data_IF_797290514347
#
_entry.id   IF_797290514347
#
_cell.length_a   1.000
_cell.length_b   1.000
_cell.length_c   1.000
_cell.angle_alpha   90.00
_cell.angle_beta   90.00
_cell.angle_gamma   90.00
#
_symmetry.space_group_name_H-M   'P 1'
#
loop_
_entity.id
_entity.type
_entity.pdbx_description
1 polymer ?
#
# COMPACT_ATOMS: atom_id res chain seq x y z
N UNK A 1 -15.40 22.78 13.33
CA UNK A 1 -13.98 22.07 13.88
C UNK A 1 -12.89 23.15 13.60
N UNK A 2 -11.54 22.99 14.44
CA UNK A 2 -10.84 23.53 14.07
C UNK A 2 -9.69 23.15 12.89
N UNK A 3 -9.72 23.37 11.97
CA UNK A 3 -9.04 22.93 11.07
C UNK A 3 -7.73 23.22 11.33
N UNK A 4 -6.99 23.77 12.37
CA UNK A 4 -5.34 24.07 12.17
C UNK A 4 -5.01 23.11 13.08
N UNK A 5 -5.63 22.08 13.61
CA UNK A 5 -5.15 21.25 14.07
C UNK A 5 -4.03 20.20 13.33
N UNK A 6 -4.33 19.94 12.43
CA UNK A 6 -4.73 19.31 11.04
C UNK A 6 -3.03 19.66 10.31
N UNK A 7 -3.01 20.64 10.45
CA UNK A 7 -1.84 21.67 9.46
C UNK A 7 -0.14 20.45 9.68
N UNK A 8 -0.23 20.01 10.63
CA UNK A 8 1.50 19.27 10.32
C UNK A 8 1.11 17.87 9.99
N UNK A 9 -0.08 17.37 10.08
CA UNK A 9 -0.16 16.07 8.90
C UNK A 9 -0.66 15.95 7.77
N UNK A 10 -2.02 17.26 7.45
CA UNK A 10 -2.45 17.28 6.41
C UNK A 10 -2.25 17.48 5.02
N UNK A 11 -1.96 16.95 3.82
CA UNK A 11 -1.69 17.21 2.74
C UNK A 11 -1.74 19.06 2.58
N UNK A 12 -1.37 19.97 1.60
CA UNK A 12 -1.69 21.27 1.64
C UNK A 12 -2.44 21.60 0.83
N UNK A 13 -3.91 22.44 1.20
CA UNK A 13 -4.37 23.05 0.34
C UNK A 13 -4.02 23.66 -1.04
N UNK A 14 -4.37 23.95 -1.80
CA UNK A 14 -3.98 24.23 -2.90
C UNK A 14 -3.75 25.36 -3.08
N UNK A 15 -4.37 26.40 -2.17
CA UNK A 15 -4.01 27.60 -1.92
C UNK A 15 -2.64 27.85 -1.46
N UNK A 16 -2.02 26.92 -0.82
CA UNK A 16 -0.72 27.02 -0.16
C UNK A 16 0.53 26.73 -1.39
N UNK A 17 0.06 25.86 -2.34
CA UNK A 17 0.77 25.26 -3.13
C UNK A 17 1.94 26.63 -3.86
N UNK A 18 1.93 27.66 -4.62
CA UNK A 18 2.45 28.29 -4.90
C UNK A 18 3.80 28.83 -4.37
N UNK A 19 3.55 28.81 -2.76
CA UNK A 19 4.45 28.40 -1.95
C UNK A 19 5.17 27.97 -1.79
N UNK A 20 5.02 26.41 -1.54
CA UNK A 20 5.58 25.87 -1.07
C UNK A 20 6.43 24.87 -2.68
N UNK A 21 5.66 24.96 -4.12
CA UNK A 21 7.03 25.42 -4.80
C UNK A 21 8.05 25.75 -5.12
N UNK A 22 7.75 27.03 -4.74
CA UNK A 22 8.85 27.90 -4.50
C UNK A 22 9.56 27.53 -3.58
N UNK A 23 9.69 26.62 -2.55
CA UNK A 23 9.87 26.46 -1.42
C UNK A 23 10.48 25.01 -1.92
N UNK A 24 10.00 24.22 -2.89
CA UNK A 24 11.06 23.07 -3.12
C UNK A 24 11.81 23.47 -4.43
N UNK A 25 11.43 24.14 -5.20
CA UNK A 25 12.53 24.91 -6.49
C UNK A 25 14.16 25.51 -5.73
N UNK A 26 13.62 25.80 -5.07
CA UNK A 26 14.82 26.74 -3.96
C UNK A 26 15.95 25.51 -3.63
N UNK A 27 15.43 24.17 -3.23
CA UNK A 27 15.81 23.35 -2.56
C UNK A 27 16.77 22.64 -3.22
N UNK A 28 18.14 22.59 -2.67
CA UNK A 28 19.11 21.94 -3.71
C UNK A 28 19.38 20.21 -4.01
N UNK A 29 18.92 20.01 -2.45
CA UNK A 29 18.44 18.92 -2.34
C UNK A 29 17.45 17.49 -3.27
N UNK A 30 16.03 18.87 -3.46
CA UNK A 30 15.48 18.38 -4.31
C UNK A 30 15.29 18.86 -5.62
N UNK A 31 16.15 19.82 -6.12
CA UNK A 31 16.85 20.06 -7.69
C UNK A 31 17.26 18.66 -7.93
N UNK A 32 18.28 18.59 -7.34
CA UNK A 32 19.49 17.15 -7.92
C UNK A 32 18.60 16.11 -7.67
N UNK A 33 17.36 15.60 -6.86
CA UNK A 33 16.57 14.90 -6.82
C UNK A 33 15.84 14.48 -7.83
N UNK A 34 15.01 15.83 -8.45
CA UNK A 34 13.92 15.54 -9.33
C UNK A 34 15.04 15.76 -11.04
N UNK A 35 16.42 16.23 -11.05
CA UNK A 35 16.97 16.19 -11.90
C UNK A 35 17.29 14.76 -12.54
N UNK A 36 17.82 14.12 -11.23
CA UNK A 36 18.50 12.48 -11.50
C UNK A 36 17.20 11.43 -12.05
N UNK A 37 15.59 12.05 -11.27
CA UNK A 37 14.77 10.99 -11.62
C UNK A 37 13.82 11.75 -12.94
N UNK A 38 14.69 12.90 -13.79
CA UNK A 38 13.95 13.21 -14.82
C UNK A 38 14.90 13.91 -15.72
N UNK A 39 16.12 13.02 -16.20
CA UNK A 39 17.50 13.50 -16.82
C UNK A 39 17.22 14.21 -17.92
N UNK A 40 16.08 13.94 -18.91
CA UNK A 40 16.73 14.61 -20.21
C UNK A 40 16.14 15.62 -20.18
N UNK A 41 15.55 16.60 -19.13
CA UNK A 41 14.50 17.68 -18.52
C UNK A 41 15.40 18.76 -17.90
N UNK A 42 15.22 19.91 -18.57
CA UNK A 42 16.40 21.28 -17.72
C UNK A 42 14.98 21.62 -16.33
N UNK A 43 15.78 21.23 -15.20
CA UNK A 43 15.22 21.72 -14.29
C UNK A 43 14.49 23.17 -14.07
N UNK A 44 14.58 23.99 -14.88
CA UNK A 44 13.72 25.02 -15.03
C UNK A 44 12.59 24.88 -15.64
N UNK A 45 12.72 24.01 -16.58
CA UNK A 45 11.29 23.68 -17.32
C UNK A 45 10.36 22.72 -16.39
N UNK A 46 10.87 21.89 -15.56
CA UNK A 46 10.25 21.47 -14.21
C UNK A 46 9.77 22.70 -13.36
N UNK A 47 10.44 23.38 -12.81
CA UNK A 47 10.12 24.20 -12.26
C UNK A 47 8.87 25.35 -12.90
N UNK A 48 9.37 25.40 -14.13
CA UNK A 48 8.24 26.61 -14.77
C UNK A 48 6.61 25.48 -14.73
N UNK A 49 7.00 24.32 -15.19
CA UNK A 49 5.55 23.51 -15.00
C UNK A 49 5.16 23.08 -13.58
N UNK A 50 5.71 23.65 -12.96
CA UNK A 50 5.45 23.18 -11.24
C UNK A 50 4.58 24.33 -11.24
N UNK A 51 5.05 25.38 -11.18
CA UNK A 51 4.10 27.05 -11.28
C UNK A 51 2.86 27.04 -12.03
N UNK A 52 2.86 26.18 -12.94
CA UNK A 52 1.27 25.88 -13.21
C UNK A 52 0.58 25.36 -13.21
N UNK A 53 0.59 24.34 -12.02
CA UNK A 53 -0.03 23.44 -11.32
C UNK A 53 -0.74 24.58 -9.93
N UNK A 54 -2.22 24.70 -10.51
CA UNK A 54 -2.89 24.74 -9.49
C UNK A 54 -3.91 24.14 -8.51
N UNK A 55 -3.42 23.04 -8.29
CA UNK A 55 -3.87 22.20 -7.75
C UNK A 55 -3.26 21.02 -7.42
N UNK A 56 -3.24 19.78 -6.25
CA UNK A 56 -2.38 18.95 -6.33
C UNK A 56 -2.61 17.44 -7.09
N UNK A 57 -4.09 17.37 -7.85
CA UNK A 57 -4.34 16.48 -9.41
C UNK A 57 -3.28 17.45 -10.47
N UNK A 58 -3.58 18.76 -10.50
CA UNK A 58 -2.51 19.17 -11.63
C UNK A 58 -1.46 18.75 -11.64
N UNK A 59 -0.48 18.63 -10.78
CA UNK A 59 0.78 18.15 -9.91
C UNK A 59 0.98 16.46 -9.93
N UNK A 60 -0.11 15.90 -9.70
CA UNK A 60 -0.01 14.20 -9.85
C UNK A 60 -0.53 13.99 -11.40
N UNK A 61 -0.84 15.03 -12.38
CA UNK A 61 -0.91 14.91 -13.55
C UNK A 61 0.13 14.98 -14.42
N UNK A 62 1.36 16.07 -14.15
CA UNK A 62 2.28 16.74 -14.40
C UNK A 62 3.01 16.26 -14.30
N UNK A 63 3.35 15.36 -13.50
CA UNK A 63 4.77 14.83 -12.56
C UNK A 63 4.73 13.20 -12.26
N UNK A 64 3.53 12.35 -12.10
CA UNK A 64 3.22 11.90 -11.37
C UNK A 64 2.77 10.60 -12.12
N UNK A 65 2.23 10.89 -13.00
CA UNK A 65 1.10 10.02 -13.76
C UNK A 65 1.93 9.39 -14.94
N UNK A 66 2.46 10.17 -15.61
CA UNK A 66 3.27 9.89 -16.95
C UNK A 66 4.44 8.91 -16.01
N UNK A 67 5.03 9.08 -15.05
CA UNK A 67 6.09 8.35 -14.58
C UNK A 67 5.24 6.91 -14.35
N UNK A 68 4.82 6.87 -13.32
CA UNK A 68 3.93 5.96 -13.12
C UNK A 68 3.68 4.69 -14.29
N UNK A 69 2.79 5.19 -15.18
CA UNK A 69 2.40 4.79 -16.19
C UNK A 69 3.57 4.30 -16.98
N UNK A 70 4.95 4.94 -17.27
CA UNK A 70 5.86 4.37 -18.04
C UNK A 70 6.91 2.94 -16.48
N UNK A 71 6.68 3.06 -15.44
CA UNK A 71 7.25 1.95 -14.40
C UNK A 71 6.30 1.05 -14.82
N UNK A 72 4.74 1.32 -14.95
CA UNK A 72 3.73 0.23 -15.37
C UNK A 72 4.38 -0.59 -16.75
N UNK A 73 4.18 0.16 -17.75
CA UNK A 73 4.61 -0.47 -18.82
C UNK A 73 6.09 -1.34 -19.15
N UNK A 74 7.15 -0.68 -18.48
CA UNK A 74 8.20 -1.17 -18.70
C UNK A 74 8.46 -2.25 -17.52
N UNK A 75 7.84 -2.40 -16.88
CA UNK A 75 7.96 -3.33 -15.52
C UNK A 75 7.22 -4.58 -14.85
N UNK A 76 5.61 -3.98 -15.55
CA UNK A 76 4.44 -5.40 -15.75
C UNK A 76 4.33 -5.99 -17.18
N UNK A 77 3.15 -6.82 -16.83
CA UNK A 77 2.70 -7.34 -18.02
C UNK A 77 0.92 -7.00 -18.09
N UNK A 78 0.65 -5.85 -17.73
CA UNK A 78 -0.60 -5.53 -17.86
C UNK A 78 -0.78 -4.84 -15.96
N UNK A 79 -1.38 -3.71 -16.09
CA UNK A 79 -1.95 -3.12 -14.81
C UNK A 79 -3.36 -2.47 -14.76
N UNK A 80 -4.01 -3.45 -14.13
CA UNK A 80 -5.69 -3.69 -14.27
C UNK A 80 -6.46 -3.18 -12.62
N UNK A 81 -7.18 -2.47 -13.20
CA UNK A 81 -8.44 -2.25 -11.81
C UNK A 81 -9.77 -2.61 -12.11
N UNK A 82 -10.68 -3.28 -11.48
CA UNK A 82 -11.87 -3.63 -11.70
C UNK A 82 -12.25 -2.55 -10.05
N UNK A 83 -12.96 -1.67 -9.98
CA UNK A 83 -13.78 -0.41 -9.49
C UNK A 83 -15.36 -0.88 -9.53
N UNK A 84 -15.86 -2.14 -10.11
CA UNK A 84 -17.62 -2.14 -10.05
C UNK A 84 -18.14 -2.01 -8.96
N UNK A 85 -17.49 -2.86 -8.00
CA UNK A 85 -18.35 -2.74 -6.35
C UNK A 85 -19.29 -1.80 -5.88
N UNK A 86 -18.45 -0.53 -6.77
CA UNK A 86 -18.58 0.62 -5.86
C UNK A 86 -19.33 1.60 -7.30
N UNK A 87 -20.70 2.08 -7.17
CA UNK A 87 -21.19 1.84 -8.38
C UNK A 87 -21.34 3.60 -8.26
N UNK A 88 -21.30 4.15 -7.05
CA UNK A 88 -21.19 5.50 -6.68
C UNK A 88 -19.44 6.28 -6.52
N UNK A 89 -19.23 6.51 -7.79
CA UNK A 89 -17.88 6.98 -7.81
C UNK A 89 -17.46 8.27 -7.49
N UNK A 90 -18.23 9.26 -6.59
CA UNK A 90 -18.43 10.48 -6.57
C UNK A 90 -18.37 10.79 -4.93
N UNK A 91 -18.24 9.08 -4.05
CA UNK A 91 -18.88 9.13 -2.55
C UNK A 91 -16.94 8.78 -2.18
N UNK A 92 -16.72 9.74 -1.15
CA UNK A 92 -15.63 9.12 -0.35
C UNK A 92 -15.62 7.82 -0.37
N UNK A 93 -14.35 7.06 -0.02
CA UNK A 93 -14.19 5.96 0.37
C UNK A 93 -12.98 5.73 1.25
N UNK A 94 -12.54 5.25 2.33
CA UNK A 94 -11.36 4.31 2.43
C UNK A 94 -11.24 3.01 2.25
N UNK A 95 -10.20 3.03 1.36
CA UNK A 95 -9.60 1.54 0.40
C UNK A 95 -8.62 1.34 1.25
N UNK A 96 -8.71 -0.06 2.16
CA UNK A 96 -8.13 -0.81 3.33
C UNK A 96 -7.40 -1.67 2.47
N UNK A 97 -6.14 -2.00 1.97
CA UNK A 97 -5.87 -2.76 1.10
C UNK A 97 -4.02 -3.70 2.05
N UNK A 98 -4.27 -4.94 1.37
CA UNK A 98 -2.96 -5.69 1.33
C UNK A 98 -1.88 -4.65 1.14
N UNK A 99 -0.61 -5.25 1.19
CA UNK A 99 0.32 -4.21 1.20
C UNK A 99 1.46 -5.20 0.44
N UNK A 100 1.55 -4.70 -0.57
CA UNK A 100 2.68 -5.37 -1.38
C UNK A 100 4.11 -4.50 -1.86
N UNK A 101 3.53 -3.39 -2.18
CA UNK A 101 4.77 -2.24 -2.50
C UNK A 101 4.77 -1.00 -1.79
N UNK A 102 6.22 -0.25 -1.19
CA UNK A 102 6.01 0.63 -0.25
C UNK A 102 5.28 1.76 -1.14
N UNK A 103 5.65 2.23 -2.44
CA UNK A 103 5.38 3.75 -3.20
C UNK A 103 4.66 3.21 -3.94
N UNK A 104 4.41 1.60 -4.82
CA UNK A 104 3.68 1.24 -6.22
C UNK A 104 1.99 0.99 -6.03
N UNK A 105 1.65 0.38 -4.19
CA UNK A 105 0.09 0.21 -4.38
C UNK A 105 -0.81 1.46 -4.44
N UNK A 106 -0.45 2.73 -3.54
CA UNK A 106 -0.83 3.76 -3.80
C UNK A 106 -0.62 4.79 -5.11
N UNK A 107 0.17 4.61 -5.60
CA UNK A 107 0.83 5.04 -6.63
C UNK A 107 0.02 4.54 -8.08
N UNK A 108 -0.64 3.46 -7.97
CA UNK A 108 -0.61 2.29 -9.40
C UNK A 108 -2.27 2.95 -9.26
N UNK A 109 -2.67 2.57 -7.15
CA UNK A 109 -4.34 3.00 -7.79
C UNK A 109 -4.81 4.44 -8.10
N UNK A 110 -4.07 5.59 -7.72
CA UNK A 110 -3.89 6.90 -8.01
C UNK A 110 -4.17 6.61 -9.68
N UNK A 111 -3.33 6.36 -10.16
CA UNK A 111 -3.72 6.63 -12.32
C UNK A 111 -4.40 5.61 -12.17
N UNK A 112 -5.06 4.48 -11.89
CA UNK A 112 -6.05 3.68 -12.29
C UNK A 112 -7.33 4.36 -11.80
N UNK A 113 -7.49 5.49 -10.66
CA UNK A 113 -8.68 6.18 -10.60
C UNK A 113 -8.49 7.23 -11.58
N UNK A 114 -7.72 7.81 -11.82
CA UNK A 114 -7.54 9.08 -12.58
C UNK A 114 -7.89 8.60 -14.53
N UNK A 115 -7.98 7.51 -14.12
CA UNK A 115 -8.16 7.02 -16.04
C UNK A 115 -9.84 6.45 -16.22
N UNK A 116 -10.50 6.04 -14.69
CA UNK A 116 -11.96 5.97 -14.48
C UNK A 116 -12.95 7.69 -14.38
N UNK A 117 -11.70 8.26 -14.45
CA UNK A 117 -12.58 9.73 -14.78
C UNK A 117 -12.82 9.99 -12.88
N UNK A 118 -12.11 9.71 -12.21
CA UNK A 118 -11.98 9.79 -10.56
C UNK A 118 -11.18 10.78 -10.31
N UNK A 119 -11.20 11.32 -8.89
CA UNK A 119 -10.37 11.59 -8.34
C UNK A 119 -9.07 10.64 -7.50
N UNK A 120 -7.61 10.81 -7.00
CA UNK A 120 -6.86 10.11 -6.40
C UNK A 120 -7.35 10.29 -5.31
N UNK A 121 -6.44 9.30 -4.92
CA UNK A 121 -6.24 9.30 -3.10
C UNK A 121 -5.54 9.93 -2.31
N UNK A 122 -6.30 10.35 -0.87
CA UNK A 122 -5.41 10.69 -0.08
C UNK A 122 -4.47 9.60 0.72
N UNK A 123 -3.30 9.76 1.04
CA UNK A 123 -2.64 8.53 1.20
C UNK A 123 -1.80 8.96 2.45
N UNK A 124 -2.12 7.59 3.26
CA UNK A 124 -1.52 7.39 4.69
C UNK A 124 0.12 7.39 4.90
N UNK A 125 0.77 8.10 5.08
CA UNK A 125 2.37 7.46 4.92
C UNK A 125 3.13 8.01 6.37
N UNK A 126 4.13 6.61 6.45
CA UNK A 126 4.74 7.46 7.76
C UNK A 126 6.04 8.57 7.95
N UNK A 127 5.88 8.79 8.71
CA UNK A 127 6.83 10.00 9.18
C UNK A 127 8.70 9.25 8.89
N UNK A 128 9.05 8.24 9.07
CA UNK A 128 10.41 7.38 9.45
C UNK A 128 10.32 7.22 7.77
N UNK A 129 9.94 7.36 6.91
CA UNK A 129 10.10 7.66 5.07
C UNK A 129 10.44 9.19 5.04
N UNK A 130 10.33 10.07 5.43
CA UNK A 130 10.62 11.55 5.42
C UNK A 130 11.52 11.91 5.83
N UNK A 131 12.76 11.12 5.54
CA UNK A 131 14.32 11.62 6.04
C UNK A 131 14.60 13.17 5.65
N UNK A 132 14.22 13.91 4.50
CA UNK A 132 14.67 14.64 4.16
C UNK A 132 13.44 15.97 4.60
N UNK A 133 13.62 17.25 4.35
CA UNK A 133 12.69 18.26 4.65
C UNK A 133 11.85 18.42 3.56
N UNK A 134 12.23 18.53 1.83
CA UNK A 134 11.77 18.55 1.03
C UNK A 134 11.10 17.15 0.44
N UNK A 135 11.06 16.09 1.07
CA UNK A 135 10.34 14.80 0.80
C UNK A 135 8.95 14.90 1.87
N UNK A 136 8.74 15.50 2.93
CA UNK A 136 7.80 15.81 3.96
C UNK A 136 6.86 16.77 2.88
N UNK A 137 7.91 17.90 2.22
CA UNK A 137 6.80 18.89 1.40
C UNK A 137 6.47 17.93 0.07
N UNK A 138 7.43 17.47 -0.75
CA UNK A 138 6.62 16.77 -1.67
C UNK A 138 5.76 15.88 -1.90
N UNK A 139 5.58 14.95 -0.31
CA UNK A 139 4.43 13.92 -0.55
C UNK A 139 3.70 14.46 -0.27
N UNK A 140 3.53 15.39 0.91
CA UNK A 140 2.20 16.27 1.35
C UNK A 140 1.72 17.80 -0.13
N UNK A 141 2.45 17.67 -0.87
CA UNK A 141 1.69 18.02 -2.92
C UNK A 141 1.36 16.54 -3.16
N UNK A 142 1.94 15.91 -2.25
CA UNK A 142 1.18 14.55 -3.56
C UNK A 142 -0.15 13.89 -2.77
N UNK A 143 -0.78 14.61 -2.15
CA UNK A 143 -2.18 14.41 -1.26
C UNK A 143 -1.51 13.56 -0.35
N UNK A 144 -0.76 12.97 0.47
CA UNK A 144 0.03 11.85 1.35
C UNK A 144 -0.18 12.76 2.76
N UNK A 145 -0.76 12.61 3.92
CA UNK A 145 -1.05 12.53 5.32
C UNK A 145 -0.15 12.18 5.85
N UNK A 146 0.54 12.50 6.86
CA UNK A 146 1.90 11.57 8.06
C UNK A 146 1.03 11.41 9.40
N UNK A 147 1.47 9.62 9.57
CA UNK A 147 1.36 9.18 10.25
C UNK A 147 2.75 9.14 11.52
N UNK A 148 2.25 9.92 12.34
CA UNK A 148 3.59 9.82 13.44
C UNK A 148 3.78 8.47 14.23
N UNK A 149 5.16 8.50 14.17
CA UNK A 149 5.42 7.21 14.93
C UNK A 149 6.17 7.24 15.88
N UNK A 150 7.01 8.06 15.78
CA UNK A 150 8.26 8.11 16.75
C UNK A 150 8.06 9.20 18.09
N UNK A 151 7.24 8.42 18.89
CA UNK A 151 6.70 9.28 20.01
C UNK A 151 6.43 8.60 21.07
N UNK A 152 6.47 9.28 22.33
CA UNK A 152 6.10 8.60 23.37
C UNK A 152 4.87 8.26 23.94
N UNK A 153 4.53 6.93 24.61
CA UNK A 153 2.70 6.40 24.71
C UNK A 153 1.86 7.41 24.93
N UNK A 154 1.75 8.66 25.77
CA UNK A 154 1.04 9.93 25.82
C UNK A 154 0.63 10.74 24.14
N UNK A 155 1.96 10.72 23.71
CA UNK A 155 2.04 11.75 22.53
C UNK A 155 1.68 10.36 21.30
N UNK A 156 1.85 9.67 21.41
CA UNK A 156 1.44 8.25 19.95
C UNK A 156 -0.23 8.46 20.36
N UNK A 157 -0.65 8.62 21.16
CA UNK A 157 -2.58 8.46 21.60
C UNK A 157 -2.82 9.70 20.84
N UNK A 158 -2.37 11.02 21.45
CA UNK A 158 -2.60 12.38 20.97
C UNK A 158 -2.42 12.11 19.56
N UNK A 159 -1.66 11.62 18.60
CA UNK A 159 -1.27 12.22 17.44
C UNK A 159 -2.51 11.04 16.52
N UNK A 160 -2.22 9.61 17.21
CA UNK A 160 -3.17 8.49 16.67
C UNK A 160 -5.12 9.63 16.54
N UNK A 161 -5.36 10.01 17.62
CA UNK A 161 -6.50 10.50 17.93
C UNK A 161 -6.80 11.97 17.04
N UNK A 162 -5.84 13.17 16.78
CA UNK A 162 -5.48 13.85 15.88
C UNK A 162 -6.16 13.02 14.10
N UNK A 163 -4.87 12.61 13.77
CA UNK A 163 -4.97 11.87 12.50
C UNK A 163 -6.62 10.94 12.04
N UNK A 164 -6.84 10.59 13.17
CA UNK A 164 -8.57 9.51 12.97
C UNK A 164 -9.30 10.76 12.55
N UNK A 165 -9.39 11.81 13.43
CA UNK A 165 -10.17 12.97 13.42
C UNK A 165 -9.85 13.56 12.16
N UNK A 166 -8.34 13.47 11.45
CA UNK A 166 -8.64 14.09 10.09
C UNK A 166 -9.09 13.49 8.89
N UNK A 167 -8.92 11.70 9.19
CA UNK A 167 -9.51 10.80 8.32
C UNK A 167 -10.97 10.86 8.08
N UNK A 168 -12.01 11.13 9.51
CA UNK A 168 -13.20 11.41 9.76
C UNK A 168 -13.29 12.70 8.80
N UNK A 169 -12.95 13.39 8.93
CA UNK A 169 -13.11 14.78 8.19
C UNK A 169 -13.02 14.84 6.81
N UNK A 170 -11.89 13.97 6.51
CA UNK A 170 -11.90 13.67 5.10
C UNK A 170 -12.52 13.43 3.85
N UNK A 171 -13.31 11.73 4.82
CA UNK A 171 -14.63 11.14 3.97
C UNK A 171 -15.87 12.01 4.75
N UNK A 172 -16.13 12.40 5.63
CA UNK A 172 -17.29 13.03 5.81
C UNK A 172 -17.57 14.12 4.79
N UNK A 173 -16.42 15.30 5.55
CA UNK A 173 -17.23 16.84 4.80
C UNK A 173 -16.04 16.94 3.94
N UNK A 174 -14.91 16.59 3.83
CA UNK A 174 -14.17 16.98 2.47
C UNK A 174 -14.25 16.56 1.08
N UNK A 175 -15.18 14.85 1.09
CA UNK A 175 -15.70 13.59 0.49
C UNK A 175 -14.34 13.69 -0.82
N UNK A 176 -13.26 12.97 0.16
CA UNK A 176 -12.05 12.99 -0.48
C UNK A 176 -11.30 11.06 0.17
N UNK A 177 -11.47 10.33 -1.17
CA UNK A 177 -10.86 8.75 -0.69
C UNK A 177 -9.87 9.17 -0.29
N UNK A 178 -9.31 8.03 0.83
CA UNK A 178 -8.07 8.06 1.53
C UNK A 178 -7.57 6.32 1.27
N UNK A 179 -6.73 6.23 0.87
CA UNK A 179 -5.62 4.44 0.75
C UNK A 179 -4.77 4.88 2.16
N UNK A 180 -5.15 3.41 2.75
CA UNK A 180 -4.62 3.08 3.86
C UNK A 180 -4.10 1.42 4.24
N UNK A 181 -3.07 0.66 4.19
CA UNK A 181 -2.82 -0.26 4.41
C UNK A 181 -3.40 -1.51 5.41
N UNK A 182 -3.40 -2.49 5.63
CA UNK A 182 -4.81 -2.90 6.28
C UNK A 182 -3.66 -3.29 7.54
N UNK A 183 -2.63 -3.55 7.64
CA UNK A 183 -1.52 -3.27 9.34
C UNK A 183 -0.34 -2.11 8.58
N UNK A 184 0.38 -2.82 9.81
CA UNK A 184 1.68 -1.71 9.62
C UNK A 184 3.02 -2.48 8.69
N UNK A 185 3.39 -1.56 7.81
CA UNK A 185 4.08 -2.27 7.10
C UNK A 185 3.66 -3.19 5.92
N UNK A 186 4.70 -3.89 5.01
CA UNK A 186 4.38 -5.24 4.50
C UNK A 186 4.28 -6.44 4.90
N UNK A 187 3.21 -7.58 4.78
CA UNK A 187 3.78 -9.14 5.18
C UNK A 187 4.52 -9.48 4.18
N UNK A 188 5.61 -9.99 5.10
CA UNK A 188 6.37 -10.78 4.08
C UNK A 188 6.71 -12.32 3.85
N UNK A 189 5.53 -12.68 4.53
CA UNK A 189 5.11 -14.48 3.35
C UNK A 189 3.81 -14.03 2.57
N UNK A 190 3.30 -12.67 2.63
CA UNK A 190 2.13 -12.23 2.14
C UNK A 190 0.92 -12.82 2.55
N UNK A 191 1.10 -13.19 4.10
CA UNK A 191 -0.25 -13.54 5.17
C UNK A 191 -0.23 -12.53 5.15
N UNK A 192 -1.54 -11.69 4.71
CA UNK A 192 -1.92 -10.34 5.21
C UNK A 192 -2.98 -10.26 5.89
N UNK A 193 -3.33 -9.52 7.02
CA UNK A 193 -3.98 -9.91 8.31
C UNK A 193 -4.17 -8.12 8.60
N UNK A 194 -5.61 -7.75 8.50
CA UNK A 194 -6.45 -6.50 9.30
C UNK A 194 -5.76 -6.37 10.81
N UNK A 195 -4.70 -5.65 10.97
CA UNK A 195 -4.34 -5.08 12.18
C UNK A 195 -5.48 -4.64 12.97
N UNK A 196 -5.58 -4.81 14.63
CA UNK A 196 -6.52 -4.25 15.78
C UNK A 196 -5.89 -2.69 15.64
N UNK A 197 -4.82 -2.22 15.44
CA UNK A 197 -4.10 -1.40 15.92
C UNK A 197 -4.57 -0.22 14.74
N UNK A 198 -5.11 -0.80 13.32
CA UNK A 198 -5.65 0.09 12.05
C UNK A 198 -6.66 0.40 12.82
N UNK A 199 -7.36 -0.76 12.85
CA UNK A 199 -8.88 0.31 12.97
C UNK A 199 -9.30 0.68 13.97
N UNK A 200 -8.41 0.33 15.34
CA UNK A 200 -8.58 1.01 16.62
C UNK A 200 -8.20 2.57 16.49
N UNK A 201 -6.93 2.72 15.49
CA UNK A 201 -6.76 3.97 14.82
C UNK A 201 -7.90 5.14 14.45
N UNK A 202 -8.31 4.10 13.22
CA UNK A 202 -9.94 4.90 12.60
C UNK A 202 -11.02 4.77 13.42
N UNK A 203 -11.23 4.06 14.36
CA UNK A 203 -12.02 4.17 15.06
C UNK A 203 -12.17 5.58 16.28
N UNK A 204 -10.71 6.05 16.03
CA UNK A 204 -11.08 7.38 17.50
C UNK A 204 -11.28 8.43 17.40
N UNK A 205 -11.41 8.74 16.07
CA UNK A 205 -12.53 9.64 15.89
C UNK A 205 -13.89 9.21 15.75
N UNK A 206 -14.64 10.65 14.89
CA UNK A 206 -16.12 10.41 14.77
C UNK A 206 -16.89 10.17 15.87
N UNK A 207 -18.26 10.00 16.27
CA UNK A 207 -19.16 10.07 16.65
C UNK A 207 -19.98 8.79 17.33
N UNK A 208 -20.97 8.48 18.29
CA UNK A 208 -21.37 6.91 18.08
C UNK A 208 -20.58 5.68 19.10
N UNK A 209 -20.92 4.26 18.63
CA UNK A 209 -19.91 3.04 19.41
C UNK A 209 -18.53 2.77 18.51
N UNK A 210 -18.13 1.69 18.03
CA UNK A 210 -16.90 1.56 17.28
C UNK A 210 -17.59 0.98 15.82
N UNK A 211 -18.97 0.61 15.72
CA UNK A 211 -19.41 0.38 14.60
C UNK A 211 -19.77 1.42 13.82
N UNK A 212 -20.55 2.36 14.44
CA UNK A 212 -21.32 3.71 13.96
C UNK A 212 -19.95 4.41 13.19
N UNK A 213 -19.00 4.33 14.46
CA UNK A 213 -17.47 5.28 13.65
C UNK A 213 -16.81 4.35 12.72
N UNK A 214 -16.53 3.30 12.48
CA UNK A 214 -16.13 2.75 10.92
C UNK A 214 -17.00 2.49 10.09
N UNK A 215 -18.40 2.83 10.38
CA UNK A 215 -19.58 2.91 9.42
C UNK A 215 -19.18 4.24 8.20
N UNK A 216 -18.76 5.33 8.85
CA UNK A 216 -18.61 6.84 8.76
C UNK A 216 -17.72 6.73 7.75
N UNK A 217 -16.80 6.27 8.00
CA UNK A 217 -15.45 5.49 6.96
C UNK A 217 -15.66 5.05 6.14
N UNK A 218 -16.70 4.62 5.36
CA UNK A 218 -16.64 4.00 3.79
C UNK A 218 -16.07 3.35 3.52
N UNK A 219 -15.68 1.94 4.43
CA UNK A 219 -14.73 1.36 4.46
C UNK A 219 -14.71 0.32 3.20
N UNK A 220 -14.07 0.28 2.28
CA UNK A 220 -14.20 -0.32 0.57
C UNK A 220 -12.26 -1.43 0.58
N UNK A 221 -12.61 -2.28 0.91
CA UNK A 221 -11.68 -3.78 0.96
C UNK A 221 -10.93 -3.38 -0.15
N UNK A 222 -9.59 -3.64 -0.74
CA UNK A 222 -9.12 -3.71 -1.66
C UNK A 222 -7.93 -4.42 -1.96
N UNK A 223 -8.16 -5.38 -2.74
CA UNK A 223 -7.05 -6.63 -2.88
C UNK A 223 -6.37 -6.44 -3.88
N UNK A 224 -5.01 -6.32 -3.38
CA UNK A 224 -3.94 -5.95 -4.65
C UNK A 224 -3.08 -7.03 -4.90
N UNK A 225 -3.45 -7.55 -6.26
CA UNK A 225 -2.17 -9.19 -6.82
C UNK A 225 -1.47 -8.68 -7.37
N UNK A 226 0.11 -9.15 -6.98
CA UNK A 226 1.32 -8.69 -8.28
C UNK A 226 1.49 -10.81 -8.39
N UNK A 227 1.65 -10.78 -9.70
CA UNK A 227 1.63 -12.07 -10.18
C UNK A 227 3.53 -12.14 -9.95
N UNK A 228 4.09 -11.43 -9.78
CA UNK A 228 5.67 -11.66 -9.13
C UNK A 228 5.99 -10.27 -7.70
N UNK A 229 6.60 -10.96 -7.08
CA UNK A 229 7.08 -9.80 -5.79
C UNK A 229 8.22 -9.38 -5.71
N UNK A 230 8.61 -8.03 -6.74
CA UNK A 230 10.00 -7.85 -6.65
C UNK A 230 10.88 -7.85 -5.90
N UNK A 231 10.26 -7.28 -4.57
CA UNK A 231 11.09 -7.76 -3.31
C UNK A 231 11.18 -9.21 -2.45
N UNK A 232 9.80 -10.04 -3.43
CA UNK A 232 10.47 -11.52 -2.40
C UNK A 232 11.88 -12.06 -2.27
N UNK A 233 12.75 -12.11 -2.50
CA UNK A 233 14.54 -12.38 -2.27
C UNK A 233 14.97 -11.28 -1.02
N UNK A 234 14.45 -10.36 -0.87
CA UNK A 234 14.78 -9.42 0.50
C UNK A 234 13.66 -10.04 1.32
N UNK A 235 12.70 -10.05 1.20
CA UNK A 235 11.63 -10.50 2.61
C UNK A 235 12.32 -11.41 2.62
N UNK A 236 12.56 -13.06 1.56
CA UNK A 236 12.84 -14.08 2.18
C UNK A 236 14.53 -13.81 3.13
N UNK A 237 15.20 -13.03 2.91
CA UNK A 237 16.94 -12.43 3.47
C UNK A 237 16.05 -12.22 5.04
N UNK A 238 15.29 -11.28 4.70
CA UNK A 238 14.97 -11.12 5.93
C UNK A 238 14.59 -12.28 7.13
N UNK A 239 13.76 -13.11 6.91
CA UNK A 239 13.56 -13.80 7.73
C UNK A 239 14.73 -14.81 8.23
N UNK A 240 15.23 -15.20 7.43
CA UNK A 240 17.00 -15.63 8.13
C UNK A 240 17.60 -14.98 8.71
N UNK A 241 17.31 -13.45 8.64
CA UNK A 241 18.08 -12.42 8.98
C UNK A 241 17.63 -12.43 10.74
N UNK A 242 16.40 -12.63 10.53
CA UNK A 242 15.76 -12.62 12.15
C UNK A 242 15.75 -13.21 12.62
N UNK A 243 16.30 -14.43 12.32
CA UNK A 243 16.27 -16.05 12.83
C UNK A 243 17.48 -16.05 13.33
N UNK A 244 18.60 -15.89 12.73
CA UNK A 244 19.69 -15.84 13.06
C UNK A 244 20.70 -14.98 13.85
N UNK A 245 20.17 -13.78 13.77
CA UNK A 245 21.00 -12.54 14.38
C UNK A 245 19.39 -12.28 15.58
N UNK A 246 20.04 -11.91 16.69
CA UNK A 246 19.20 -11.72 18.11
C UNK A 246 19.40 -10.03 17.57
N UNK A 247 18.01 -9.57 17.51
CA UNK A 247 17.50 -8.34 17.72
C UNK A 247 17.90 -7.81 16.56
N UNK A 248 18.04 -8.21 15.56
CA UNK A 248 17.87 -8.08 13.67
C UNK A 248 16.58 -6.64 13.41
N UNK A 249 17.21 -5.55 13.03
CA UNK A 249 16.54 -4.37 12.95
C UNK A 249 16.69 -4.09 11.74
N UNK A 250 15.96 -3.76 10.53
CA UNK A 250 16.12 -3.10 9.04
C UNK A 250 17.17 -1.94 9.51
N UNK A 251 17.73 -1.51 8.59
CA UNK A 251 18.26 -0.40 8.51
C UNK A 251 17.21 0.99 7.36
N UNK A 252 17.79 2.14 7.43
CA UNK A 252 16.66 3.07 6.24
C UNK A 252 17.79 3.08 4.75
N UNK A 253 18.70 2.00 5.03
CA UNK A 253 19.87 2.02 3.45
C UNK A 253 18.83 0.66 3.05
N UNK A 254 18.43 -0.85 3.79
CA UNK A 254 17.45 -1.56 3.84
C UNK A 254 16.34 -1.36 2.70
N UNK A 255 15.33 0.28 3.44
CA UNK A 255 14.40 0.80 2.90
C UNK A 255 14.42 1.51 1.60
N UNK A 256 15.53 1.44 1.61
CA UNK A 256 15.65 2.47 0.23
C UNK A 256 16.04 1.41 -0.90
N UNK A 257 16.47 0.65 -0.70
CA UNK A 257 16.97 -0.91 -1.85
C UNK A 257 15.68 -1.48 -1.98
N UNK A 258 14.64 -1.50 -0.85
CA UNK A 258 13.27 -2.17 -1.12
C UNK A 258 12.62 -1.53 -2.08
N UNK A 259 12.59 0.02 -1.92
CA UNK A 259 11.88 0.81 -2.78
C UNK A 259 12.45 0.91 -4.47
N UNK A 260 13.74 1.18 -4.39
CA UNK A 260 14.03 1.03 -6.11
C UNK A 260 13.98 -0.43 -6.47
N UNK A 261 14.25 -1.49 -5.59
CA UNK A 261 13.54 -2.71 -6.20
C UNK A 261 12.49 -3.05 -6.34
N UNK A 262 11.21 -2.42 -5.78
CA UNK A 262 9.61 -2.38 -5.90
C UNK A 262 9.83 -1.83 -7.30
N UNK A 263 10.07 -0.64 -7.54
CA UNK A 263 9.75 0.63 -8.13
C UNK A 263 10.36 0.01 -9.78
N UNK A 264 11.60 -0.84 -10.01
CA UNK A 264 12.15 -1.10 -10.99
C UNK A 264 12.17 -2.78 -11.65
N UNK A 265 11.94 -3.41 -10.31
CA UNK A 265 11.75 -5.22 -10.33
C UNK A 265 10.75 -5.47 -11.47
N UNK A 266 10.53 -6.39 -12.08
CA UNK A 266 9.44 -7.15 -12.99
C UNK A 266 8.44 -7.51 -11.93
N UNK A 267 7.10 -7.51 -12.71
CA UNK A 267 5.81 -7.55 -11.95
C UNK A 267 5.16 -8.62 -12.06
N UNK A 268 5.57 -9.20 -13.46
CA UNK A 268 4.30 -9.81 -14.43
C UNK A 268 2.74 -8.63 -14.17
N UNK A 269 1.55 -9.85 -14.35
CA UNK A 269 0.59 -8.71 -14.10
C UNK A 269 0.29 -8.39 -12.67
N UNK A 270 -0.35 -7.27 -12.70
CA UNK A 270 -0.73 -6.39 -11.54
C UNK A 270 -2.24 -6.06 -11.35
N UNK A 271 -3.13 -6.43 -10.29
CA UNK A 271 -4.41 -7.09 -10.55
C UNK A 271 -4.90 -5.49 -8.88
N UNK A 272 -5.97 -5.29 -8.98
CA UNK A 272 -6.29 -3.86 -8.26
C UNK A 272 -8.21 -4.17 -8.69
N UNK A 273 -8.24 -5.01 -7.50
CA UNK A 273 -9.59 -5.50 -7.48
C UNK A 273 -10.20 -4.58 -6.08
N UNK A 274 -11.53 -3.64 -6.00
CA UNK A 274 -12.20 -3.21 -5.15
C UNK A 274 -13.56 -4.44 -4.83
N UNK A 275 -13.51 -4.51 -3.39
CA UNK A 275 -14.65 -5.04 -2.89
C UNK A 275 -15.96 -4.26 -2.54
N UNK A 276 -17.19 -4.43 -2.43
CA UNK A 276 -18.52 -3.40 -2.03
C UNK A 276 -17.82 -2.66 -0.62
N UNK A 277 -18.38 -1.29 -0.30
CA UNK A 277 -18.18 -0.97 1.03
C UNK A 277 -18.83 -1.81 1.76
N UNK A 278 -18.24 -2.35 2.97
CA UNK A 278 -18.18 -2.80 4.18
C UNK A 278 -19.66 -2.52 5.49
N UNK A 279 -20.23 -1.30 4.82
CA UNK A 279 -20.72 -0.56 5.86
C UNK A 279 -22.23 -1.55 6.37
N UNK A 280 -22.91 -2.82 5.53
CA UNK A 280 -24.06 -3.08 5.62
C UNK A 280 -23.46 -4.27 6.50
N UNK A 281 -22.10 -5.36 6.46
CA UNK A 281 -21.61 -6.49 7.10
C UNK A 281 -21.64 -5.86 8.47
N UNK A 282 -21.03 -4.45 8.70
CA UNK A 282 -20.86 -3.81 9.97
C UNK A 282 -21.79 -3.91 10.81
N UNK A 283 -23.21 -3.30 10.55
CA UNK A 283 -24.60 -3.27 11.02
C UNK A 283 -25.12 -4.64 11.38
N UNK A 284 -24.14 -5.81 10.77
CA UNK A 284 -24.83 -7.17 10.90
C UNK A 284 -23.85 -7.78 12.26
N UNK A 285 -22.98 -7.20 12.73
CA UNK A 285 -21.92 -7.68 14.09
C UNK A 285 -22.60 -7.56 14.97
N UNK A 286 -22.75 -8.26 16.61
CA UNK A 286 -23.42 -7.79 17.58
C UNK A 286 -22.52 -7.08 17.96
N UNK A 287 -22.78 -5.77 18.64
CA UNK A 287 -22.70 -4.47 18.96
C UNK A 287 -22.25 -5.02 20.48
N UNK A 288 -23.08 -6.14 21.07
CA UNK A 288 -22.82 -6.69 22.65
C UNK A 288 -21.67 -7.59 22.58
N UNK A 289 -20.56 -8.03 22.08
CA UNK A 289 -19.32 -8.85 21.80
C UNK A 289 -18.73 -8.08 22.88
N UNK A 290 -17.70 -8.76 23.71
CA UNK A 290 -16.25 -7.74 23.87
C UNK A 290 -15.43 -7.44 22.90
N UNK A 291 -15.17 -6.57 23.35
CA UNK A 291 -14.28 -5.44 22.23
C UNK A 291 -12.90 -6.31 21.63
N UNK A 292 -11.99 -6.98 21.91
CA UNK A 292 -11.42 -8.35 21.44
C UNK A 292 -12.14 -9.15 20.03
N UNK A 293 -13.55 -9.18 20.80
CA UNK A 293 -13.87 -10.36 19.69
C UNK A 293 -14.39 -9.11 18.53
N UNK A 294 -15.10 -8.54 19.28
CA UNK A 294 -15.74 -7.06 17.99
C UNK A 294 -14.71 -6.63 16.88
N UNK A 295 -13.42 -6.39 17.72
CA UNK A 295 -12.42 -6.36 16.83
C UNK A 295 -12.09 -7.17 15.33
N UNK A 296 -12.31 -8.41 16.28
CA UNK A 296 -12.13 -9.87 14.77
C UNK A 296 -12.61 -10.13 14.45
N UNK A 297 -14.03 -9.71 14.53
CA UNK A 297 -14.88 -9.99 13.85
C UNK A 297 -15.14 -8.69 12.64
N UNK A 298 -14.86 -7.50 13.08
CA UNK A 298 -14.59 -6.08 11.99
C UNK A 298 -13.17 -6.76 10.79
N UNK A 299 -12.18 -7.11 11.83
CA UNK A 299 -11.06 -7.67 10.70
C UNK A 299 -11.32 -8.75 9.63
N UNK A 300 -11.90 -9.73 10.51
CA UNK A 300 -12.22 -11.29 9.60
C UNK A 300 -13.17 -10.75 8.57
N UNK A 301 -14.21 -9.66 8.33
CA UNK A 301 -14.74 -8.92 7.01
C UNK A 301 -14.16 -8.25 6.30
N UNK A 302 -13.02 -7.61 6.58
CA UNK A 302 -11.95 -7.09 5.75
C UNK A 302 -11.13 -7.93 4.92
N UNK A 303 -10.85 -8.71 5.84
CA UNK A 303 -9.96 -9.71 5.56
C UNK A 303 -10.22 -10.78 4.30
N UNK A 304 -11.55 -11.16 4.70
CA UNK A 304 -12.60 -12.23 3.87
C UNK A 304 -12.78 -11.44 2.42
N UNK A 305 -12.96 -9.92 2.36
CA UNK A 305 -13.53 -9.36 1.17
C UNK A 305 -11.92 -9.41 0.67
N UNK A 306 -11.28 -8.72 1.24
CA UNK A 306 -9.34 -8.47 0.38
C UNK A 306 -9.11 -10.42 -0.28
N UNK A 307 -9.69 -11.65 0.55
CA UNK A 307 -9.15 -12.54 0.02
C UNK A 307 -9.87 -13.24 -0.96
N UNK A 308 -11.28 -12.88 -0.80
CA UNK A 308 -11.70 -13.11 -1.81
C UNK A 308 -11.76 -12.76 -3.50
N UNK A 309 -11.11 -11.55 -3.45
CA UNK A 309 -10.96 -10.56 -4.20
C UNK A 309 -9.51 -10.54 -4.70
N UNK A 310 -8.81 -11.31 -4.06
CA UNK A 310 -7.57 -11.89 -5.25
C UNK A 310 -6.98 -12.10 -6.28
N UNK A 311 -7.16 -11.65 -7.52
CA UNK A 311 -6.25 -12.73 -8.44
C UNK A 311 -4.96 -13.38 -8.13
N UNK A 312 -5.68 -14.38 -8.49
CA UNK A 312 -4.74 -15.73 -8.48
C UNK A 312 -3.63 -15.78 -9.82
N UNK A 313 -2.16 -15.98 -9.94
CA UNK A 313 -1.97 -16.00 -10.96
C UNK A 313 -0.90 -17.83 -10.81
N UNK A 314 -0.91 -18.59 -12.32
CA UNK A 314 -0.08 -19.67 -12.07
C UNK A 314 0.49 -20.36 -11.03
N UNK A 315 1.58 -18.85 -10.50
CA UNK A 315 2.56 -18.89 -9.71
C UNK A 315 2.12 -19.17 -8.27
N UNK A 316 1.04 -19.46 -7.94
CA UNK A 316 0.50 -19.24 -6.89
C UNK A 316 -0.44 -21.03 -6.55
N UNK A 317 -0.48 -21.95 -7.63
CA UNK A 317 -1.04 -22.79 -7.51
C UNK A 317 0.10 -23.56 -7.86
N UNK A 318 1.47 -23.54 -8.14
CA UNK A 318 3.06 -23.86 -8.52
C UNK A 318 3.22 -24.16 -6.91
N UNK A 319 3.28 -22.64 -6.00
CA UNK A 319 4.04 -22.91 -5.14
C UNK A 319 3.12 -23.53 -4.35
N UNK A 320 1.81 -23.37 -4.20
CA UNK A 320 1.42 -24.39 -3.02
C UNK A 320 1.30 -25.37 -3.26
N UNK A 321 1.13 -26.05 -4.43
CA UNK A 321 1.51 -27.78 -4.80
C UNK A 321 3.21 -27.99 -4.51
N UNK A 322 4.01 -27.13 -4.66
CA UNK A 322 5.83 -27.84 -4.44
C UNK A 322 5.84 -27.57 -2.53
N UNK A 323 5.35 -26.59 -2.66
CA UNK A 323 5.77 -26.15 -1.12
C UNK A 323 5.08 -27.40 -0.01
N UNK A 324 3.42 -28.09 -0.04
CA UNK A 324 2.71 -29.38 0.49
C UNK A 324 3.11 -30.64 -0.17
N UNK A 325 4.29 -31.09 -1.19
CA UNK A 325 4.07 -32.06 -1.53
C UNK A 325 2.72 -32.14 -2.42
N UNK A 326 2.09 -31.85 -3.14
CA UNK A 326 0.97 -32.37 -3.33
C UNK A 326 0.55 -32.16 -5.15
N UNK A 327 -0.24 -32.15 -5.54
CA UNK A 327 -0.79 -32.16 -7.28
C UNK A 327 -1.75 -31.94 -7.30
N UNK A 328 -2.25 -31.02 -6.58
CA UNK A 328 -4.04 -30.71 -6.34
C UNK A 328 -4.50 -29.84 -7.71
N UNK A 329 -3.34 -29.09 -8.13
CA UNK A 329 -3.86 -28.02 -8.92
C UNK A 329 -3.13 -28.22 -10.35
N UNK A 330 -2.19 -29.14 -10.78
CA UNK A 330 -2.13 -29.50 -11.39
C UNK A 330 -3.07 -29.17 -12.93
N UNK A 331 -4.03 -29.24 -13.15
CA UNK A 331 -5.43 -29.15 -14.03
C UNK A 331 -5.11 -27.63 -14.24
N UNK A 332 -5.07 -26.38 -13.42
CA UNK A 332 -5.13 -24.92 -13.35
C UNK A 332 -3.74 -24.23 -14.05
N UNK A 333 -2.74 -24.65 -13.90
CA UNK A 333 -1.50 -24.15 -14.66
C UNK A 333 -0.45 -25.46 -15.88
N UNK A 334 -0.14 -24.46 -16.82
CA UNK A 334 0.30 -25.48 -17.38
C UNK A 334 1.92 -25.76 -17.15
N UNK A 335 2.65 -26.99 -17.84
CA UNK A 335 3.85 -27.37 -17.48
C UNK A 335 5.21 -26.06 -17.44
N UNK A 336 4.72 -25.30 -19.06
CA UNK A 336 5.71 -24.19 -18.63
C UNK A 336 5.43 -23.28 -18.07
N UNK A 337 4.60 -23.30 -17.90
CA UNK A 337 3.63 -22.00 -16.03
C UNK A 337 4.61 -22.86 -15.24
N UNK A 338 5.04 -23.77 -15.25
CA UNK A 338 5.37 -24.26 -13.69
C UNK A 338 7.04 -24.44 -13.73
N UNK A 339 7.48 -24.34 -15.24
CA UNK A 339 8.95 -24.62 -15.38
C UNK A 339 9.31 -23.12 -15.21
N UNK A 340 8.31 -22.34 -16.17
CA UNK A 340 8.62 -20.80 -15.51
C UNK A 340 8.68 -20.41 -13.85
N UNK A 341 7.60 -20.82 -13.58
CA UNK A 341 8.02 -20.19 -12.06
C UNK A 341 9.23 -20.77 -11.06
N UNK A 342 9.08 -22.12 -11.28
CA UNK A 342 10.18 -22.78 -10.80
C UNK A 342 11.55 -22.27 -10.72
N UNK A 343 11.95 -22.01 -12.45
CA UNK A 343 13.16 -21.37 -12.76
C UNK A 343 12.90 -19.67 -12.26
N UNK A 344 12.24 -18.87 -12.06
CA UNK A 344 12.15 -17.88 -11.42
C UNK A 344 12.39 -17.30 -9.77
N UNK A 345 12.01 -18.57 -8.90
CA UNK A 345 12.41 -18.96 -7.45
C UNK A 345 13.51 -19.65 -7.70
N UNK A 346 14.17 -20.06 -7.95
CA UNK A 346 15.68 -20.44 -8.26
C UNK A 346 16.95 -19.46 -8.45
N UNK A 347 15.95 -18.44 -9.64
CA UNK A 347 16.90 -17.12 -9.75
C UNK A 347 16.73 -16.22 -8.45
N UNK A 348 15.83 -16.12 -7.72
CA UNK A 348 15.34 -15.31 -6.51
C UNK A 348 16.32 -15.62 -5.71
N UNK A 349 16.54 -17.20 -5.43
CA UNK A 349 17.13 -17.48 -4.19
C UNK A 349 18.57 -17.08 -4.39
N UNK A 350 18.88 -17.23 -5.66
CA UNK A 350 20.66 -16.83 -6.32
C UNK A 350 20.69 -15.62 -6.07
N UNK A 351 19.97 -14.44 -5.75
CA UNK A 351 19.79 -13.03 -5.51
C UNK A 351 20.41 -13.18 -3.85
N UNK A 352 19.61 -14.21 -3.15
CA UNK A 352 19.65 -13.66 -1.69
C UNK A 352 21.90 -14.55 -1.27
N UNK A 353 22.04 -13.05 -0.98
CA UNK A 353 23.84 -13.06 -0.10
C UNK A 353 24.09 -12.88 1.17
N UNK A 354 23.70 -14.01 1.68
CA UNK A 354 24.26 -13.79 3.66
C UNK A 354 25.19 -14.79 4.03
N UNK A 355 25.59 -14.62 4.96
CA UNK A 355 26.52 -15.46 5.54
C UNK A 355 25.79 -16.66 5.66
N UNK A 356 25.85 -18.12 6.01
CA UNK A 356 25.63 -18.88 6.23
C UNK A 356 24.06 -19.74 5.61
N UNK A 357 24.22 -18.75 4.73
CA UNK A 357 22.66 -19.20 3.34
C UNK A 357 22.10 -20.52 3.68
N UNK A 358 20.83 -20.67 4.39
CA UNK A 358 19.96 -22.00 4.65
C UNK A 358 19.04 -21.47 2.99
N UNK A 359 19.70 -22.27 2.23
CA UNK A 359 18.25 -22.59 0.79
C UNK A 359 17.11 -23.12 0.94
N UNK A 360 17.07 -24.03 2.37
CA UNK A 360 15.86 -24.70 2.59
C UNK A 360 15.61 -23.48 2.82
N UNK A 361 15.20 -22.90 3.95
CA UNK A 361 14.90 -22.44 4.71
C UNK A 361 13.88 -21.03 3.69
N UNK A 362 15.44 -20.60 2.90
CA UNK A 362 14.96 -19.30 2.19
C UNK A 362 13.87 -19.64 0.88
N UNK A 363 13.99 -21.27 0.48
CA UNK A 363 13.17 -21.19 -0.43
C UNK A 363 11.69 -21.42 -0.04
N UNK A 364 11.41 -21.88 1.07
CA UNK A 364 10.17 -22.57 1.95
C UNK A 364 9.57 -20.92 1.86
N UNK A 365 10.80 -19.91 2.28
CA UNK A 365 9.98 -18.54 2.32
C UNK A 365 9.58 -17.92 1.10
N UNK A 366 10.22 -17.99 0.00
CA UNK A 366 9.94 -17.28 -0.88
C UNK A 366 8.49 -18.12 -1.45
N UNK A 367 8.36 -19.56 -1.30
CA UNK A 367 7.20 -20.45 -2.02
C UNK A 367 6.00 -19.58 -1.33
N UNK A 368 6.16 -19.99 0.19
CA UNK A 368 5.05 -19.17 1.30
C UNK A 368 4.53 -18.34 0.82
N UNK A 369 5.45 -17.30 -0.05
CA UNK A 369 4.86 -15.63 -0.40
C UNK A 369 3.61 -16.14 -1.45
N UNK A 370 3.61 -16.85 -2.31
CA UNK A 370 3.05 -16.95 -2.98
C UNK A 370 1.91 -18.22 -3.00
N UNK A 371 2.19 -18.91 -2.29
CA UNK A 371 1.25 -19.96 -1.55
C UNK A 371 -0.16 -19.08 -0.64
N UNK A 372 0.55 -18.27 0.12
CA UNK A 372 -0.22 -17.72 1.32
C UNK A 372 -1.77 -16.93 0.66
N UNK A 373 -1.59 -16.21 -0.60
CA UNK A 373 -2.56 -15.69 -0.99
C UNK A 373 -3.50 -16.49 -1.61
N UNK A 374 -3.07 -17.56 -1.94
CA UNK A 374 -4.37 -19.23 -2.60
C UNK A 374 -4.54 -19.81 -1.40
N UNK A 375 -4.06 -20.29 -0.61
CA UNK A 375 -4.22 -20.49 1.18
C UNK A 375 -5.37 -19.76 1.77
N UNK A 376 -5.66 -18.19 1.91
CA UNK A 376 -6.10 -17.34 2.28
C UNK A 376 -7.48 -17.35 1.76
N UNK A 377 -7.44 -17.51 -0.10
CA UNK A 377 -8.73 -17.09 -1.18
C UNK A 377 -9.33 -18.47 -0.27
N UNK A 378 -8.87 -19.29 -0.72
CA UNK A 378 -9.19 -20.81 -0.34
C UNK A 378 -9.70 -21.27 0.72
N UNK A 379 -9.41 -20.41 1.90
CA UNK A 379 -10.14 -20.32 3.42
C UNK A 379 -11.86 -19.00 3.30
N UNK A 380 -11.51 -18.35 2.57
CA UNK A 380 -12.34 -16.99 2.42
C UNK A 380 -13.61 -17.65 1.61
N UNK A 381 -13.25 -18.68 0.47
CA UNK A 381 -14.43 -19.26 -0.37
C UNK A 381 -15.09 -20.38 0.10
N UNK A 382 -14.52 -20.66 1.21
CA UNK A 382 -15.32 -22.26 2.19
C UNK A 382 -16.77 -21.54 3.14
#
# INVERSE_FOLDING_TARGET
MDLTEFNEIRPYNDEELPQIFEELIADPAFRKAATGAIPNVPFELLAQKMRTCKTKLDFQKAFCYGILWKIAEEHTNGLTLDHNALPNKKKAYTYISNHRDIILDSGFLSILLVDQGMDTVEIAIGDNLLIYPWIKKLVRVNKSFIVQRALTMRQMLEASTRMSRYMHYTIAEKNQSIWIAQREGRAKDSNDRTQDSVLKMLAMGGEGDLIDRLKEMNIAPLAISYEYDPCDFLKAREFQLKRDIEGYKKTTQDDLINMQTGLFGYKGKVHFQVASCINDELEQIDRSLPKPELFAAISACIDQRIYRNYRMYPGNYVAYDWLNGTTEFTGIYSQEEKQQFVGYIEQQLGKIEIPNKDEALLREKLLLMYANPLINHLAACR
#
